data_IF_441216533784
#
_entry.id   IF_441216533784
#
_cell.length_a   1.000
_cell.length_b   1.000
_cell.length_c   1.000
_cell.angle_alpha   90.00
_cell.angle_beta   90.00
_cell.angle_gamma   90.00
#
_symmetry.space_group_name_H-M   'P 1'
#
loop_
_entity.id
_entity.type
_entity.pdbx_description
1 polymer ?
#
# COMPACT_ATOMS: atom_id res chain seq x y z
N UNK A 1 -4.01 4.21 23.31
CA UNK A 1 -4.42 3.01 24.99
C UNK A 1 -5.47 2.31 24.03
N UNK A 2 -6.25 2.86 23.47
CA UNK A 2 -7.60 1.91 22.53
C UNK A 2 -7.13 1.10 21.26
N UNK A 3 -5.78 1.53 20.98
CA UNK A 3 -5.45 0.36 19.76
C UNK A 3 -4.69 -0.68 20.57
N UNK A 4 -4.22 -0.05 21.14
CA UNK A 4 -3.08 -1.31 21.85
C UNK A 4 -4.63 -2.25 22.30
N UNK A 5 -5.20 -2.21 22.87
CA UNK A 5 -5.69 -2.57 23.87
C UNK A 5 -6.99 -3.70 23.19
N UNK A 6 -7.16 -3.04 21.52
CA UNK A 6 -7.66 -3.87 20.80
C UNK A 6 -7.14 -4.93 20.37
N UNK A 7 -5.77 -4.46 19.71
CA UNK A 7 -4.63 -5.42 19.34
C UNK A 7 -4.27 -6.22 20.25
N UNK A 8 -4.66 -6.24 21.30
CA UNK A 8 -4.25 -7.43 22.54
C UNK A 8 -5.13 -8.13 23.01
N UNK A 9 -6.36 -7.54 22.70
CA UNK A 9 -7.77 -7.96 22.40
C UNK A 9 -7.96 -8.01 24.28
N UNK A 10 -7.59 -7.10 25.01
CA UNK A 10 -7.16 -7.38 26.45
C UNK A 10 -8.92 -7.08 27.04
N UNK A 11 -9.16 -6.21 26.57
CA UNK A 11 -11.02 -5.93 27.34
C UNK A 11 -11.92 -5.90 26.00
N UNK A 12 -13.07 -7.25 26.45
CA UNK A 12 -14.63 -7.16 25.77
C UNK A 12 -15.54 -6.19 25.73
N UNK A 13 -15.61 -5.58 26.91
CA UNK A 13 -16.46 -4.46 27.07
C UNK A 13 -16.09 -3.22 27.51
N UNK A 14 -16.46 -2.37 26.75
CA UNK A 14 -16.20 -0.86 26.60
C UNK A 14 -17.66 -0.18 27.44
N UNK A 15 -16.77 0.86 28.59
CA UNK A 15 -18.22 1.50 29.08
C UNK A 15 -17.39 3.22 29.06
N UNK A 16 -18.48 3.74 28.08
CA UNK A 16 -18.28 4.95 27.81
C UNK A 16 -19.07 5.79 28.45
N UNK A 17 -18.71 7.28 29.24
CA UNK A 17 -20.07 8.17 29.55
C UNK A 17 -19.61 9.40 28.37
N UNK A 18 -19.14 9.54 28.08
CA UNK A 18 -18.31 11.16 27.41
C UNK A 18 -16.96 10.62 26.24
N UNK A 19 -17.46 10.86 25.05
CA UNK A 19 -16.58 9.81 24.55
C UNK A 19 -15.51 10.96 23.67
N UNK A 20 -15.99 12.02 23.65
CA UNK A 20 -15.63 13.59 22.75
C UNK A 20 -16.09 14.63 23.63
N UNK A 21 -14.80 15.38 24.50
CA UNK A 21 -15.27 16.72 24.82
C UNK A 21 -15.26 17.74 23.84
N UNK A 22 -14.62 17.78 22.21
CA UNK A 22 -14.97 18.48 21.44
C UNK A 22 -15.48 18.33 19.80
N UNK A 23 -16.11 18.66 19.07
CA UNK A 23 -16.22 18.29 18.09
C UNK A 23 -15.37 17.77 17.16
N UNK A 24 -14.46 18.29 17.26
CA UNK A 24 -12.71 18.44 16.80
C UNK A 24 -12.10 17.03 16.42
N UNK A 25 -12.39 16.11 17.72
CA UNK A 25 -12.01 14.96 18.38
C UNK A 25 -12.70 13.49 17.71
N UNK A 26 -14.13 13.94 16.91
CA UNK A 26 -15.34 12.79 17.17
C UNK A 26 -14.93 12.08 16.09
N UNK A 27 -14.27 12.69 15.34
CA UNK A 27 -13.77 11.82 13.88
C UNK A 27 -12.52 10.57 14.26
N UNK A 28 -11.76 11.12 15.30
CA UNK A 28 -10.52 10.52 15.61
C UNK A 28 -10.51 9.36 16.49
N UNK A 29 -11.67 10.01 17.55
CA UNK A 29 -12.20 8.92 18.50
C UNK A 29 -13.73 8.05 17.88
N UNK A 30 -14.04 8.47 17.28
CA UNK A 30 -14.89 7.44 16.15
C UNK A 30 -14.59 6.18 15.63
N UNK A 31 -13.70 6.75 14.86
CA UNK A 31 -12.04 5.58 14.34
C UNK A 31 -11.88 4.70 14.74
N UNK A 32 -11.30 5.25 16.13
CA UNK A 32 -10.94 4.42 17.25
C UNK A 32 -11.17 3.44 17.69
N UNK A 33 -12.62 3.81 18.45
CA UNK A 33 -14.04 2.69 18.69
C UNK A 33 -14.51 2.05 17.45
N UNK A 34 -14.54 2.26 16.67
CA UNK A 34 -15.09 1.53 15.15
C UNK A 34 -14.20 0.74 14.77
N UNK A 35 -12.59 0.68 15.16
CA UNK A 35 -12.07 -0.43 14.72
C UNK A 35 -12.11 -1.14 16.24
N UNK A 36 -11.75 -0.51 17.59
CA UNK A 36 -12.15 -1.40 18.68
C UNK A 36 -13.10 -2.17 18.19
N UNK A 37 -14.16 -1.85 17.38
CA UNK A 37 -15.61 -2.33 17.82
C UNK A 37 -15.14 -3.75 16.52
N UNK A 38 -14.74 -4.01 15.26
CA UNK A 38 -14.61 -4.81 14.39
C UNK A 38 -13.04 -5.17 14.71
N UNK A 39 -12.38 -5.20 16.08
CA UNK A 39 -11.17 -5.87 16.12
C UNK A 39 -11.90 -6.65 17.17
N UNK A 40 -12.61 -6.36 18.48
CA UNK A 40 -12.93 -7.22 19.86
C UNK A 40 -14.70 -8.00 19.12
N UNK A 41 -15.53 -7.89 18.42
CA UNK A 41 -16.95 -7.99 18.23
C UNK A 41 -17.07 -8.51 17.24
N UNK A 42 -16.11 -7.77 15.99
CA UNK A 42 -16.26 -8.46 14.30
C UNK A 42 -16.58 -7.66 13.38
N UNK A 43 -15.94 -7.35 12.31
CA UNK A 43 -15.69 -6.15 11.11
C UNK A 43 -17.21 -6.50 10.50
N UNK A 44 -18.01 -7.28 10.52
CA UNK A 44 -19.52 -6.80 9.78
C UNK A 44 -20.31 -7.36 10.52
N UNK A 45 -21.42 -6.57 10.38
CA UNK A 45 -22.63 -6.76 11.16
C UNK A 45 -22.92 -8.47 11.75
N UNK A 46 -23.30 -9.57 10.48
CA UNK A 46 -23.66 -10.65 10.47
C UNK A 46 -22.33 -11.49 11.52
N UNK A 47 -21.45 -11.03 11.78
CA UNK A 47 -20.40 -11.27 13.25
C UNK A 47 -20.80 -10.80 13.94
N UNK A 48 -21.39 -9.68 14.29
CA UNK A 48 -21.31 -9.08 15.83
C UNK A 48 -22.67 -9.34 16.09
N UNK A 49 -23.82 -9.68 15.28
CA UNK A 49 -25.38 -10.11 15.63
C UNK A 49 -25.04 -10.96 16.57
N UNK A 50 -24.03 -12.32 16.38
CA UNK A 50 -24.17 -13.19 16.79
C UNK A 50 -24.13 -13.16 18.34
N UNK A 51 -23.34 -11.82 19.30
CA UNK A 51 -23.16 -11.78 20.41
C UNK A 51 -23.99 -10.14 20.57
N UNK A 52 -24.18 -10.01 22.17
CA UNK A 52 -24.66 -7.93 22.37
C UNK A 52 -23.65 -7.27 22.07
N UNK A 53 -23.78 -6.17 22.20
CA UNK A 53 -23.16 -5.41 22.04
C UNK A 53 -21.88 -5.34 23.45
N UNK A 54 -20.24 -4.92 23.09
CA UNK A 54 -19.46 -4.94 24.13
C UNK A 54 -19.12 -3.00 24.26
N UNK A 55 -19.47 -2.39 23.24
CA UNK A 55 -19.23 -0.84 23.27
C UNK A 55 -20.76 -0.83 23.99
N UNK A 56 -20.55 0.15 24.91
CA UNK A 56 -21.63 0.31 25.57
C UNK A 56 -22.05 2.10 26.22
N UNK A 57 -22.87 3.19 25.70
CA UNK A 57 -23.15 4.47 26.25
C UNK A 57 -23.64 4.22 27.59
N UNK A 58 -23.14 4.64 28.52
CA UNK A 58 -23.64 4.59 29.67
C UNK A 58 -24.26 6.24 30.60
N UNK A 59 -25.47 5.76 30.21
CA UNK A 59 -25.75 7.54 30.64
C UNK A 59 -26.10 7.26 32.45
N UNK A 60 -25.78 8.62 32.77
CA UNK A 60 -25.31 9.11 34.02
C UNK A 60 -26.24 10.54 34.76
N UNK A 61 -26.39 10.54 35.72
CA UNK A 61 -27.65 11.96 36.13
C UNK A 61 -26.39 13.13 35.73
N UNK A 62 -25.39 12.77 35.62
CA UNK A 62 -24.11 13.90 35.71
C UNK A 62 -23.63 13.82 33.82
N UNK A 63 -25.07 13.33 33.07
CA UNK A 63 -24.99 13.64 31.49
C UNK A 63 -24.94 15.17 31.08
N UNK A 64 -24.13 15.79 30.09
CA UNK A 64 -24.33 17.03 30.21
C UNK A 64 -24.99 17.11 28.79
N UNK A 65 -26.38 16.10 28.54
CA UNK A 65 -27.71 16.11 27.69
C UNK A 65 -28.91 16.92 28.45
N UNK A 66 -28.15 16.73 29.90
CA UNK A 66 -29.28 17.66 31.30
C UNK A 66 -29.24 18.93 30.95
N UNK A 67 -27.71 19.67 29.86
CA UNK A 67 -27.63 20.98 29.95
C UNK A 67 -27.96 21.46 28.98
N UNK A 68 -28.52 21.29 27.96
CA UNK A 68 -28.92 21.50 26.61
C UNK A 68 -27.62 21.53 25.81
N UNK A 69 -26.45 21.17 25.91
CA UNK A 69 -25.16 21.62 25.16
C UNK A 69 -24.92 20.47 23.83
N UNK A 70 -24.88 20.82 22.34
CA UNK A 70 -24.38 20.03 21.57
C UNK A 70 -23.72 19.08 21.43
N UNK A 71 -23.91 17.97 21.35
CA UNK A 71 -22.99 16.73 21.48
C UNK A 71 -22.05 16.40 21.05
N UNK A 72 -20.69 15.97 20.76
CA UNK A 72 -19.54 15.62 20.06
C UNK A 72 -19.99 14.16 19.87
N UNK A 73 -20.62 13.42 20.85
CA UNK A 73 -20.67 11.74 20.58
C UNK A 73 -21.74 11.28 19.51
N UNK A 74 -22.73 12.00 19.54
CA UNK A 74 -23.41 12.00 18.48
C UNK A 74 -23.05 11.88 16.95
N UNK A 75 -21.65 12.07 16.55
CA UNK A 75 -21.08 12.02 15.50
C UNK A 75 -20.25 11.13 15.41
N UNK A 76 -19.65 10.66 16.82
CA UNK A 76 -18.33 9.46 16.87
C UNK A 76 -19.83 8.26 16.96
N UNK A 77 -21.28 8.04 17.57
CA UNK A 77 -22.07 6.96 17.56
C UNK A 77 -22.34 6.72 16.40
N UNK A 78 -22.67 7.95 14.93
CA UNK A 78 -22.77 7.47 13.78
C UNK A 78 -21.62 7.23 13.28
N UNK A 79 -20.48 7.16 13.63
CA UNK A 79 -19.47 6.94 13.07
C UNK A 79 -19.31 5.26 13.28
N UNK A 80 -19.20 5.26 14.55
CA UNK A 80 -18.95 3.89 15.03
C UNK A 80 -20.12 3.02 14.39
N UNK A 81 -21.15 3.18 13.85
CA UNK A 81 -22.47 2.63 13.50
C UNK A 81 -23.59 2.22 14.39
N UNK A 82 -24.20 1.37 13.87
CA UNK A 82 -25.69 1.15 14.56
C UNK A 82 -26.21 0.74 15.75
N UNK A 83 -26.91 1.63 16.27
CA UNK A 83 -27.36 1.10 17.77
C UNK A 83 -27.74 -0.27 17.49
N UNK A 84 -27.37 -1.25 18.54
CA UNK A 84 -28.21 -2.25 18.91
C UNK A 84 -27.17 -3.57 18.31
N UNK A 85 -26.10 -3.00 17.49
CA UNK A 85 -25.21 -4.05 16.62
C UNK A 85 -23.63 -3.58 16.66
N UNK A 86 -23.29 -2.13 16.79
CA UNK A 86 -22.13 -1.50 16.98
C UNK A 86 -21.81 -1.95 18.63
N UNK A 87 -22.62 -0.79 18.92
CA UNK A 87 -22.70 -0.41 20.23
C UNK A 87 -24.44 -0.75 21.09
N UNK A 88 -24.12 -0.78 22.26
CA UNK A 88 -25.50 -0.39 22.96
C UNK A 88 -25.66 1.13 24.01
N UNK A 89 -26.79 1.35 24.55
CA UNK A 89 -26.92 2.00 25.61
C UNK A 89 -27.21 1.89 26.88
N UNK A 90 -26.97 1.80 28.01
CA UNK A 90 -27.51 1.43 29.33
C UNK A 90 -27.65 2.77 30.12
N UNK A 91 -29.01 2.19 30.77
CA UNK A 91 -29.19 4.01 31.68
C UNK A 91 -28.71 3.53 33.08
N UNK A 92 -28.33 4.40 33.75
CA UNK A 92 -27.55 4.51 35.33
C UNK A 92 -28.08 5.56 36.26
N UNK A 93 -29.24 6.13 36.39
CA UNK A 93 -29.78 7.12 36.72
C UNK A 93 -30.05 7.24 38.12
N UNK A 94 -30.74 5.94 38.58
CA UNK A 94 -30.91 5.64 39.70
C UNK A 94 -30.87 4.15 39.69
N UNK A 95 -30.97 3.67 41.51
CA UNK A 95 -30.48 2.14 41.73
C UNK A 95 -30.66 0.81 41.00
N UNK A 96 -32.31 1.11 40.61
CA UNK A 96 -32.48 -0.08 39.67
C UNK A 96 -32.20 0.13 38.41
N UNK A 97 -31.54 0.90 37.80
CA UNK A 97 -30.87 1.64 36.49
C UNK A 97 -29.72 0.62 36.93
N UNK A 98 -28.64 1.18 37.68
CA UNK A 98 -27.20 0.81 37.73
C UNK A 98 -27.16 -0.96 38.26
N UNK A 99 -28.43 -1.50 39.09
CA UNK A 99 -28.68 -2.92 38.89
C UNK A 99 -28.96 -3.43 37.88
N UNK A 100 -29.56 -2.94 36.49
CA UNK A 100 -29.93 -3.55 35.53
C UNK A 100 -28.42 -3.41 34.56
N UNK A 101 -27.82 -2.37 34.10
CA UNK A 101 -26.36 -2.08 33.92
C UNK A 101 -25.30 -3.31 34.64
N UNK A 102 -25.31 -3.41 35.89
CA UNK A 102 -24.44 -4.22 36.33
C UNK A 102 -24.79 -6.17 35.98
N UNK A 103 -26.03 -6.57 35.68
CA UNK A 103 -26.39 -7.66 35.66
C UNK A 103 -26.19 -7.94 33.94
N UNK A 104 -26.30 -6.92 33.09
CA UNK A 104 -25.76 -6.98 31.90
C UNK A 104 -24.41 -7.37 31.61
N UNK A 105 -23.58 -5.79 32.54
CA UNK A 105 -21.84 -6.28 32.61
C UNK A 105 -21.49 -7.68 32.62
N UNK A 106 -21.81 -8.20 33.90
CA UNK A 106 -22.05 -9.47 34.57
C UNK A 106 -22.03 -10.54 33.31
N UNK A 107 -23.20 -10.47 33.24
CA UNK A 107 -23.72 -11.38 31.86
C UNK A 107 -22.74 -11.53 30.76
N UNK A 108 -22.05 -10.25 30.35
CA UNK A 108 -21.55 -10.23 29.20
C UNK A 108 -19.64 -10.52 29.96
N UNK A 109 -19.38 -10.03 30.71
CA UNK A 109 -17.91 -10.41 31.35
C UNK A 109 -17.47 -11.21 31.35
N UNK A 110 -18.39 -12.71 31.15
CA UNK A 110 -17.87 -14.05 31.14
C UNK A 110 -16.63 -14.80 30.39
N UNK A 111 -15.39 -15.19 30.57
CA UNK A 111 -14.43 -15.90 29.95
C UNK A 111 -14.99 -16.33 28.63
N UNK A 112 -15.99 -16.79 29.06
CA UNK A 112 -16.49 -18.20 27.64
C UNK A 112 -16.72 -17.00 26.50
N UNK A 113 -17.56 -15.68 26.78
CA UNK A 113 -17.61 -14.91 25.52
C UNK A 113 -15.95 -14.73 25.16
N UNK A 114 -14.97 -14.52 25.70
CA UNK A 114 -13.51 -14.18 25.67
C UNK A 114 -12.76 -15.18 24.76
N UNK A 115 -13.16 -16.26 25.28
CA UNK A 115 -12.67 -17.94 24.47
C UNK A 115 -13.12 -17.84 23.17
N UNK A 116 -14.33 -17.65 22.99
CA UNK A 116 -14.82 -18.04 21.80
C UNK A 116 -14.83 -17.17 20.76
N UNK A 117 -14.62 -16.25 20.94
CA UNK A 117 -14.11 -15.00 20.75
C UNK A 117 -12.56 -15.50 19.73
N UNK A 118 -12.04 -15.84 20.83
CA UNK A 118 -10.40 -16.05 20.07
C UNK A 118 -10.52 -16.69 19.05
N UNK A 119 -11.37 -18.24 19.85
CA UNK A 119 -11.71 -19.28 18.87
C UNK A 119 -12.18 -18.99 17.19
N UNK A 120 -12.85 -17.95 17.10
CA UNK A 120 -13.43 -17.56 16.06
C UNK A 120 -12.33 -16.80 15.38
N UNK A 121 -11.55 -15.77 15.49
CA UNK A 121 -10.22 -15.09 15.25
C UNK A 121 -9.23 -15.81 14.38
N UNK A 122 -9.24 -16.83 15.34
CA UNK A 122 -7.82 -18.32 15.34
C UNK A 122 -8.69 -19.18 13.89
N UNK A 123 -9.71 -19.57 14.06
CA UNK A 123 -10.10 -19.91 12.82
C UNK A 123 -9.91 -18.92 11.79
N UNK A 124 -10.60 -18.02 11.83
CA UNK A 124 -10.77 -16.76 10.38
C UNK A 124 -9.20 -16.59 9.86
N UNK A 125 -8.23 -16.47 10.82
CA UNK A 125 -6.92 -16.47 10.59
C UNK A 125 -6.55 -17.54 9.86
N UNK A 126 -7.07 -18.76 10.48
CA UNK A 126 -6.02 -20.51 9.65
C UNK A 126 -6.71 -19.80 8.47
N UNK A 127 -7.91 -19.91 8.39
CA UNK A 127 -8.61 -20.30 7.15
C UNK A 127 -7.65 -19.11 6.22
N UNK A 128 -7.56 -17.81 6.57
CA UNK A 128 -7.13 -16.42 5.94
C UNK A 128 -6.09 -17.03 5.36
N UNK A 129 -4.34 -17.64 5.91
CA UNK A 129 -3.25 -18.32 6.09
C UNK A 129 -3.21 -19.60 4.87
N UNK A 130 -4.08 -20.54 5.38
CA UNK A 130 -4.32 -21.41 4.69
C UNK A 130 -5.20 -22.10 3.57
N UNK A 131 -6.00 -20.40 3.08
CA UNK A 131 -6.70 -20.69 1.86
C UNK A 131 -6.54 -19.60 0.92
N UNK A 132 -6.07 -18.30 1.73
CA UNK A 132 -5.99 -17.78 0.33
C UNK A 132 -4.43 -17.73 0.88
N UNK A 133 -3.84 -17.25 1.73
CA UNK A 133 -2.06 -16.76 1.67
C UNK A 133 -1.28 -17.73 0.62
N UNK A 134 -1.49 -19.56 1.38
CA UNK A 134 -0.74 -19.80 0.93
C UNK A 134 -1.44 -20.97 -0.05
N UNK A 135 -2.62 -20.86 0.32
CA UNK A 135 -3.65 -21.61 -0.70
C UNK A 135 -3.22 -21.22 -2.21
N UNK A 136 -2.90 -19.59 -2.82
CA UNK A 136 -2.86 -19.16 -3.86
C UNK A 136 -1.59 -19.94 -4.32
N UNK A 137 -0.61 -20.27 -3.55
CA UNK A 137 0.72 -20.89 -3.83
C UNK A 137 0.65 -22.31 -4.40
N UNK A 138 -0.60 -22.92 -3.41
CA UNK A 138 -0.47 -24.28 -3.93
C UNK A 138 -1.30 -24.58 -5.26
N UNK A 139 -2.33 -23.62 -5.43
CA UNK A 139 -3.40 -24.06 -6.31
C UNK A 139 -2.63 -23.49 -7.92
N UNK A 140 -2.71 -24.49 -9.09
CA UNK A 140 -1.75 -23.99 -10.16
C UNK A 140 -2.96 -22.76 -10.78
N UNK A 141 -2.31 -21.91 -11.08
CA UNK A 141 -3.16 -20.73 -11.83
C UNK A 141 -3.86 -20.84 -12.78
N UNK A 142 -5.43 -21.09 -12.70
CA UNK A 142 -5.75 -21.09 -14.01
C UNK A 142 -5.97 -20.14 -14.73
N UNK A 143 -5.09 -20.53 -16.18
CA UNK A 143 -4.70 -19.44 -17.19
C UNK A 143 -5.92 -18.84 -17.97
N UNK A 144 -6.93 -19.40 -17.78
CA UNK A 144 -8.22 -18.56 -18.39
C UNK A 144 -9.08 -17.61 -16.90
N UNK A 145 -8.73 -18.15 -15.85
CA UNK A 145 -9.87 -16.93 -14.80
C UNK A 145 -8.60 -15.94 -14.55
N UNK A 146 -7.18 -16.26 -14.90
CA UNK A 146 -5.96 -15.33 -14.66
C UNK A 146 -6.42 -13.92 -16.01
N UNK A 147 -6.65 -14.74 -16.89
CA UNK A 147 -6.37 -13.74 -18.52
C UNK A 147 -8.08 -13.13 -18.04
N UNK A 148 -9.46 -13.55 -17.25
CA UNK A 148 -10.43 -13.11 -17.44
C UNK A 148 -10.78 -11.69 -16.21
N UNK A 149 -9.56 -11.75 -15.62
CA UNK A 149 -8.91 -10.91 -14.34
C UNK A 149 -8.26 -9.62 -14.83
N UNK A 150 -7.37 -10.41 -15.71
CA UNK A 150 -6.70 -8.87 -16.14
C UNK A 150 -7.66 -8.34 -17.54
N UNK A 151 -8.42 -8.63 -17.55
CA UNK A 151 -9.18 -7.66 -19.15
C UNK A 151 -10.46 -7.06 -18.21
N UNK A 152 -10.96 -7.62 -16.36
CA UNK A 152 -11.58 -6.90 -16.05
C UNK A 152 -11.19 -5.71 -15.49
N UNK A 153 -9.86 -6.08 -14.78
CA UNK A 153 -8.92 -4.83 -14.68
C UNK A 153 -8.72 -3.85 -15.53
N UNK A 154 -8.19 -4.27 -17.01
CA UNK A 154 -8.30 -3.17 -18.38
C UNK A 154 -9.35 -2.73 -18.54
N UNK A 155 -10.50 -2.65 -18.10
CA UNK A 155 -11.95 -2.71 -18.29
C UNK A 155 -12.29 -1.53 -17.04
N UNK A 156 -11.95 -1.54 -16.03
CA UNK A 156 -12.24 -0.91 -14.84
C UNK A 156 -11.32 0.32 -15.32
N UNK A 157 -10.06 0.51 -15.36
CA UNK A 157 -8.84 0.65 -15.54
C UNK A 157 -9.62 2.21 -16.76
N UNK A 158 -9.79 1.63 -17.74
CA UNK A 158 -10.25 2.21 -19.04
C UNK A 158 -11.17 2.99 -18.47
N UNK A 159 -12.69 2.84 -18.07
CA UNK A 159 -13.74 3.16 -17.30
C UNK A 159 -13.27 4.58 -16.52
N UNK A 160 -12.13 4.52 -15.54
CA UNK A 160 -11.74 5.11 -14.51
C UNK A 160 -10.22 6.21 -15.50
N UNK A 161 -10.78 6.22 -16.81
CA UNK A 161 -9.38 6.96 -17.34
C UNK A 161 -8.97 8.74 -16.95
N UNK A 162 -10.19 8.81 -16.65
CA UNK A 162 -9.94 10.52 -15.93
C UNK A 162 -9.11 10.52 -14.50
N UNK A 163 -9.13 9.30 -13.78
CA UNK A 163 -8.19 8.99 -12.95
C UNK A 163 -7.27 8.67 -13.29
N UNK A 164 -6.45 8.34 -14.22
CA UNK A 164 -5.15 7.78 -14.66
C UNK A 164 -3.74 8.37 -14.01
N UNK A 165 -3.55 9.99 -13.56
CA UNK A 165 -2.61 10.92 -13.27
C UNK A 165 -3.05 10.06 -11.42
N UNK A 166 -3.62 10.04 -10.87
CA UNK A 166 -4.36 9.67 -9.63
C UNK A 166 -3.26 8.06 -9.16
N UNK A 167 -3.93 7.53 -10.73
CA UNK A 167 -3.52 6.17 -10.05
C UNK A 167 -1.79 6.09 -10.60
N UNK A 168 -1.14 6.95 -11.06
CA UNK A 168 0.64 7.19 -11.40
C UNK A 168 0.87 7.75 -10.08
N UNK A 169 0.49 8.49 -9.77
CA UNK A 169 0.75 9.29 -8.55
C UNK A 169 0.97 8.28 -7.20
N UNK A 170 -0.40 7.53 -7.33
CA UNK A 170 -0.51 6.26 -5.74
C UNK A 170 0.69 5.38 -6.39
N UNK A 171 1.15 4.80 -7.24
CA UNK A 171 2.37 3.79 -7.51
C UNK A 171 3.50 4.27 -7.25
N UNK A 172 3.86 5.64 -6.69
CA UNK A 172 4.84 5.94 -6.47
C UNK A 172 5.16 6.29 -4.93
N UNK A 173 6.35 6.04 -4.01
CA UNK A 173 6.44 6.86 -2.78
C UNK A 173 6.59 7.74 -2.80
N UNK A 174 6.17 8.81 -1.42
CA UNK A 174 6.28 9.82 -0.93
C UNK A 174 7.65 10.16 -0.95
N UNK A 175 8.03 11.57 -1.58
CA UNK A 175 9.06 11.76 -1.21
C UNK A 175 9.87 12.13 0.39
N UNK A 176 8.77 12.56 1.79
CA UNK A 176 8.93 12.34 2.66
C UNK A 176 9.84 10.88 3.20
N UNK A 177 8.69 9.73 2.52
CA UNK A 177 9.52 8.36 3.08
C UNK A 177 10.69 8.44 2.12
N UNK A 178 11.44 8.49 1.34
CA UNK A 178 12.42 8.44 0.81
C UNK A 178 13.53 9.74 1.56
N UNK A 179 12.64 10.73 2.21
CA UNK A 179 13.99 11.36 3.34
C UNK A 179 13.99 10.53 4.39
N UNK A 180 13.39 10.43 4.98
CA UNK A 180 13.24 9.33 6.44
C UNK A 180 14.32 8.12 5.92
N UNK A 181 14.05 7.86 4.98
CA UNK A 181 15.18 6.48 4.49
C UNK A 181 16.39 6.97 4.50
N UNK A 182 16.89 8.38 3.90
CA UNK A 182 17.90 8.84 3.74
C UNK A 182 19.07 9.16 5.26
N UNK A 183 17.57 10.14 5.72
CA UNK A 183 17.84 10.22 7.45
C UNK A 183 18.38 8.72 8.09
N UNK A 184 18.11 7.69 8.23
CA UNK A 184 18.14 6.63 8.83
C UNK A 184 19.41 6.06 8.64
N UNK A 185 19.52 6.16 7.13
CA UNK A 185 20.99 5.74 6.42
C UNK A 185 22.29 6.24 7.13
N UNK A 186 22.10 7.89 7.39
CA UNK A 186 23.36 8.24 7.69
C UNK A 186 23.64 8.30 9.11
N UNK A 187 22.50 8.19 9.77
CA UNK A 187 22.59 7.83 11.38
C UNK A 187 22.96 6.14 11.81
N UNK A 188 23.09 5.38 10.54
CA UNK A 188 23.87 3.99 10.59
C UNK A 188 25.30 3.88 9.87
N UNK A 189 25.54 4.94 9.35
CA UNK A 189 26.67 4.55 9.14
C UNK A 189 28.11 5.35 10.34
N UNK A 190 28.44 4.13 10.55
CA UNK A 190 29.81 4.45 11.31
C UNK A 190 30.11 5.29 11.36
N UNK A 191 30.23 5.99 12.43
CA UNK A 191 30.83 7.50 12.85
C UNK A 191 32.38 7.42 12.05
N UNK A 192 33.25 8.14 11.73
CA UNK A 192 34.08 8.11 11.30
C UNK A 192 34.93 8.53 12.30
N UNK A 193 35.84 7.39 12.78
CA UNK A 193 36.83 7.52 13.94
C UNK A 193 37.38 8.73 13.96
N UNK A 194 37.48 9.94 15.01
CA UNK A 194 38.00 10.92 15.58
C UNK A 194 39.64 10.82 14.76
N UNK A 195 40.22 11.22 13.88
CA UNK A 195 41.33 11.73 13.44
C UNK A 195 41.95 12.05 14.25
N UNK A 196 43.37 11.56 14.48
CA UNK A 196 44.31 11.95 15.41
C UNK A 196 45.09 12.91 15.00
N UNK A 197 45.37 14.22 15.71
CA UNK A 197 45.92 15.41 15.44
C UNK A 197 46.86 15.33 14.38
N UNK A 198 47.45 14.42 14.30
CA UNK A 198 48.99 14.79 13.60
C UNK A 198 49.37 13.48 13.29
N UNK A 199 48.92 12.85 12.75
CA UNK A 199 49.48 11.49 12.20
C UNK A 199 49.88 11.04 10.42
N UNK A 200 50.39 11.74 10.35
CA UNK A 200 50.48 11.87 8.55
C UNK A 200 52.17 10.40 8.52
N UNK A 201 52.06 9.34 8.82
CA UNK A 201 52.51 8.13 8.05
C UNK A 201 52.71 7.91 6.59
N UNK A 202 53.04 9.16 5.75
CA UNK A 202 52.99 9.18 4.39
C UNK A 202 54.23 7.95 4.19
N UNK A 203 54.52 6.93 4.02
CA UNK A 203 55.19 6.43 3.15
C UNK A 203 55.91 7.44 1.92
N UNK A 204 56.81 8.11 1.97
CA UNK A 204 57.34 8.85 0.79
C UNK A 204 57.95 8.14 0.11
N UNK A 205 58.79 7.23 0.43
CA UNK A 205 59.43 5.90 -0.52
C UNK A 205 58.56 4.53 -1.23
N UNK A 206 57.57 4.41 -0.38
CA UNK A 206 56.52 3.19 -1.10
C UNK A 206 56.38 3.45 -2.59
N UNK A 207 56.23 2.30 -3.24
CA UNK A 207 55.82 2.15 -4.93
C UNK A 207 54.56 2.70 -4.53
N UNK A 208 54.04 3.41 -5.95
CA UNK A 208 52.89 3.90 -6.03
C UNK A 208 51.76 2.87 -5.88
N UNK A 209 50.89 2.26 -5.11
CA UNK A 209 49.82 1.54 -5.06
C UNK A 209 48.97 2.33 -6.19
N UNK A 210 48.69 1.40 -6.94
CA UNK A 210 47.77 1.19 -8.23
C UNK A 210 46.64 1.20 -7.48
N UNK A 211 45.41 1.65 -7.10
CA UNK A 211 43.76 1.31 -6.77
C UNK A 211 43.53 0.30 -8.04
N UNK A 212 42.77 -0.84 -7.63
CA UNK A 212 42.89 -1.88 -8.25
C UNK A 212 41.43 -1.24 -8.13
N UNK A 213 41.22 -1.51 -9.71
CA UNK A 213 39.94 -1.20 -10.31
C UNK A 213 38.89 -2.45 -9.71
N UNK A 214 38.27 -1.75 -8.50
CA UNK A 214 37.03 -2.95 -7.72
C UNK A 214 35.85 -1.96 -8.29
N UNK A 215 34.75 -2.50 -8.45
CA UNK A 215 33.57 -2.02 -8.59
C UNK A 215 32.77 -0.57 -7.47
N UNK A 216 32.42 0.21 -7.89
CA UNK A 216 32.12 1.11 -7.15
C UNK A 216 31.22 0.42 -6.03
N UNK A 217 30.97 1.33 -4.38
CA UNK A 217 30.27 -0.16 -3.53
C UNK A 217 29.36 0.64 -3.76
N UNK A 218 28.20 -0.52 -4.24
CA UNK A 218 26.84 -0.66 -3.81
C UNK A 218 26.53 0.45 -2.92
N UNK A 219 25.16 1.43 -3.12
CA UNK A 219 24.81 2.37 -2.88
C UNK A 219 23.26 1.67 -1.70
N UNK A 220 23.93 1.48 -0.35
CA UNK A 220 22.88 0.60 0.77
C UNK A 220 21.45 1.98 0.03
N UNK A 221 21.91 3.24 0.02
CA UNK A 221 20.47 3.99 -0.38
C UNK A 221 19.36 3.11 -1.03
N UNK A 222 20.22 3.18 -2.86
CA UNK A 222 19.12 2.67 -4.06
C UNK A 222 18.65 1.56 -3.27
N UNK A 223 19.16 0.36 -2.70
CA UNK A 223 18.60 -1.25 -2.45
C UNK A 223 17.44 -0.72 -1.38
N UNK A 224 17.93 0.18 -0.14
CA UNK A 224 16.89 0.31 0.35
C UNK A 224 15.34 1.09 -0.18
N UNK A 225 15.58 1.71 -1.23
CA UNK A 225 14.67 2.82 -1.94
C UNK A 225 13.91 1.47 -2.75
N UNK A 226 14.96 0.87 -3.32
CA UNK A 226 13.99 -0.20 -4.29
C UNK A 226 13.10 -1.63 -3.49
N UNK A 227 13.55 -1.36 -2.46
CA UNK A 227 13.06 -2.54 -0.90
C UNK A 227 11.73 -1.93 -0.80
N UNK A 228 11.86 -0.50 -0.13
CA UNK A 228 10.92 0.39 0.18
C UNK A 228 9.45 0.62 -1.01
N UNK A 229 10.30 1.03 -1.98
CA UNK A 229 8.87 0.97 -3.18
C UNK A 229 8.20 -0.33 -3.37
N UNK A 230 9.01 -1.45 -3.38
CA UNK A 230 8.17 -2.91 -3.68
C UNK A 230 7.09 -2.84 -2.52
N UNK A 231 7.57 -2.61 -0.96
CA UNK A 231 6.58 -2.89 -0.21
C UNK A 231 5.37 -1.64 0.01
N UNK A 232 5.67 -0.72 -0.50
CA UNK A 232 4.68 0.54 -0.88
C UNK A 232 3.52 -0.37 -2.01
N UNK A 233 4.30 -0.82 -3.12
CA UNK A 233 3.33 -1.07 -4.11
C UNK A 233 2.06 -2.44 -3.05
N UNK A 234 3.09 -3.30 -2.20
CA UNK A 234 2.28 -4.71 -1.85
C UNK A 234 1.20 -4.22 -1.38
N UNK A 235 1.83 -2.89 -0.56
CA UNK A 235 0.55 -2.37 0.89
C UNK A 235 -0.87 -1.83 0.44
N UNK A 236 -0.06 -1.54 -1.45
CA UNK A 236 -1.83 -0.23 -2.30
C UNK A 236 -3.31 -1.18 -2.21
N UNK A 237 -3.40 -2.63 -2.49
CA UNK A 237 -4.32 -3.50 -2.59
C UNK A 237 -5.15 -3.65 -1.16
N UNK A 238 -4.82 -3.35 -0.32
CA UNK A 238 -5.05 -3.17 1.32
C UNK A 238 -5.79 -1.63 1.42
N UNK A 239 -5.56 -0.84 0.69
CA UNK A 239 -6.34 0.48 0.71
C UNK A 239 -7.46 0.45 -0.12
N UNK A 240 -8.33 0.41 0.65
CA UNK A 240 -9.84 0.42 0.65
C UNK A 240 -10.76 1.64 -0.57
N UNK A 241 -9.77 2.76 0.01
CA UNK A 241 -9.78 4.32 -0.63
C UNK A 241 -9.66 4.54 -1.79
N UNK A 242 -8.75 3.72 -2.62
CA UNK A 242 -7.82 3.58 -3.55
C UNK A 242 -8.48 2.28 -4.77
N UNK A 243 -9.24 1.21 -4.15
CA UNK A 243 -10.25 0.29 -4.69
C UNK A 243 -11.16 0.73 -5.06
N UNK A 244 -11.91 1.71 -3.87
CA UNK A 244 -12.98 2.65 -4.75
C UNK A 244 -12.98 3.64 -5.27
N UNK A 245 -11.86 4.32 -5.62
CA UNK A 245 -11.51 5.18 -6.68
C UNK A 245 -11.45 4.71 -8.05
N UNK A 246 -10.36 3.46 -7.93
CA UNK A 246 -10.43 3.10 -8.89
C UNK A 246 -11.59 2.11 -9.97
N UNK A 247 -12.63 2.12 -8.86
CA UNK A 247 -13.80 0.89 -8.91
C UNK A 247 -12.90 -0.49 -9.73
N UNK A 248 -12.12 -0.90 -8.71
CA UNK A 248 -11.68 -2.39 -8.98
C UNK A 248 -11.60 -2.98 -7.24
N UNK A 249 -11.43 -4.99 -7.20
CA UNK A 249 -11.23 -5.06 -5.86
C UNK A 249 -10.07 -5.65 -5.72
N UNK A 250 -9.72 -5.79 -4.68
CA UNK A 250 -8.34 -6.15 -3.99
C UNK A 250 -7.43 -6.91 -5.25
N UNK A 251 -8.10 -8.21 -5.52
CA UNK A 251 -7.92 -9.18 -6.55
C UNK A 251 -7.07 -8.47 -7.94
N UNK A 252 -8.01 -7.09 -8.36
CA UNK A 252 -7.36 -6.97 -9.44
C UNK A 252 -6.24 -5.72 -9.15
N UNK A 253 -5.99 -5.32 -7.61
CA UNK A 253 -5.30 -4.27 -7.60
C UNK A 253 -4.30 -4.94 -7.22
N UNK A 254 -3.87 -6.47 -6.78
CA UNK A 254 -2.76 -7.09 -6.36
C UNK A 254 -2.32 -7.89 -8.03
N UNK A 255 -3.35 -7.46 -8.83
CA UNK A 255 -2.45 -8.32 -10.49
C UNK A 255 -1.86 -6.94 -10.88
N UNK A 256 -2.28 -5.71 -10.70
CA UNK A 256 -1.53 -4.99 -11.55
C UNK A 256 -0.36 -4.46 -10.38
N UNK A 257 -0.04 -5.19 -9.24
CA UNK A 257 0.54 -4.74 -8.39
C UNK A 257 1.82 -5.63 -8.99
N UNK A 258 1.76 -7.18 -9.05
CA UNK A 258 2.70 -8.14 -9.17
C UNK A 258 3.18 -7.47 -10.67
N UNK A 259 2.29 -6.76 -11.25
CA UNK A 259 2.81 -7.16 -13.15
C UNK A 259 3.90 -6.32 -12.85
N UNK A 260 4.24 -4.86 -12.17
CA UNK A 260 4.91 -4.42 -11.72
C UNK A 260 5.95 -4.53 -11.13
N UNK A 261 5.67 -4.92 -10.03
CA UNK A 261 7.45 -5.43 -9.51
C UNK A 261 7.90 -6.37 -10.52
N UNK A 262 6.89 -7.91 -11.08
CA UNK A 262 7.98 -8.68 -11.82
C UNK A 262 8.59 -7.90 -13.39
N UNK A 263 7.72 -6.73 -13.71
CA UNK A 263 8.43 -6.11 -14.69
C UNK A 263 9.82 -5.01 -14.21
N UNK A 264 9.48 -4.84 -12.85
CA UNK A 264 10.71 -4.40 -12.57
C UNK A 264 12.27 -4.80 -12.33
N UNK A 265 12.05 -6.40 -11.80
CA UNK A 265 12.35 -7.07 -11.45
C UNK A 265 13.27 -7.55 -12.99
N UNK A 266 12.77 -7.86 -14.09
CA UNK A 266 12.86 -7.99 -15.43
C UNK A 266 14.09 -7.34 -15.93
N UNK A 267 13.24 -5.73 -15.49
CA UNK A 267 14.66 -5.10 -16.38
C UNK A 267 15.34 -4.46 -15.18
N UNK A 268 15.83 -4.92 -14.47
CA UNK A 268 16.63 -4.76 -13.21
C UNK A 268 16.91 -3.31 -12.84
N UNK A 269 15.37 -2.73 -12.54
CA UNK A 269 15.48 -1.33 -12.29
C UNK A 269 16.53 -1.15 -10.69
N UNK A 270 16.88 -2.14 -9.79
CA UNK A 270 17.77 -1.97 -8.74
C UNK A 270 18.97 -1.47 -9.17
N UNK A 271 19.34 -2.32 -10.26
CA UNK A 271 20.87 -1.95 -10.92
C UNK A 271 20.61 -0.64 -10.96
N UNK A 272 19.89 -0.04 -11.65
CA UNK A 272 19.53 1.16 -12.36
C UNK A 272 19.86 2.21 -11.62
N UNK A 273 18.67 1.82 -10.56
CA UNK A 273 19.01 2.70 -8.86
C UNK A 273 20.23 3.55 -8.43
N UNK A 274 20.75 2.10 -8.42
CA UNK A 274 22.47 1.80 -7.85
C UNK A 274 23.24 2.81 -8.29
N UNK A 275 23.05 2.54 -10.24
CA UNK A 275 24.45 3.15 -10.84
C UNK A 275 23.66 4.54 -10.81
N UNK A 276 22.56 4.98 -10.75
CA UNK A 276 22.58 6.36 -11.01
C UNK A 276 22.45 7.40 -9.42
N UNK A 277 22.40 6.43 -8.21
CA UNK A 277 22.40 7.30 -6.80
C UNK A 277 24.05 7.04 -6.60
N UNK A 278 24.94 6.04 -7.05
CA UNK A 278 26.20 6.18 -7.09
C UNK A 278 27.19 7.17 -7.41
N UNK A 279 26.77 7.87 -8.83
CA UNK A 279 27.21 8.15 -9.80
C UNK A 279 27.17 9.86 -9.32
N UNK A 280 26.23 10.39 -7.73
CA UNK A 280 26.49 11.64 -7.30
C UNK A 280 27.28 11.57 -6.31
N UNK A 281 28.77 12.30 -6.83
CA UNK A 281 29.90 12.39 -5.59
C UNK A 281 29.44 14.82 -5.31
N UNK A 282 28.87 14.61 -4.36
CA UNK A 282 29.17 15.77 -3.74
C UNK A 282 28.05 15.99 -2.27
N UNK A 283 28.93 15.91 -1.33
CA UNK A 283 28.19 15.63 0.05
C UNK A 283 26.78 16.91 0.53
N UNK A 284 27.15 18.19 0.21
CA UNK A 284 25.96 19.06 0.75
C UNK A 284 24.98 19.53 -0.49
N UNK A 285 24.56 18.74 -1.37
CA UNK A 285 23.72 18.83 -1.94
C UNK A 285 22.73 17.49 -2.49
N UNK A 286 23.78 16.38 -1.89
CA UNK A 286 23.44 14.67 -1.98
C UNK A 286 21.76 14.43 -1.86
N UNK A 287 21.31 14.72 -0.63
CA UNK A 287 19.93 14.24 0.32
C UNK A 287 18.79 14.75 -1.34
N UNK A 288 18.83 16.14 -1.23
CA UNK A 288 17.24 16.30 -2.27
C UNK A 288 17.77 15.91 -3.68
N UNK A 289 18.53 15.62 -4.28
CA UNK A 289 19.21 15.59 -5.38
C UNK A 289 18.72 13.74 -5.84
N UNK A 290 19.96 12.77 -4.62
CA UNK A 290 19.16 11.67 -4.85
C UNK A 290 18.09 11.07 -4.62
N UNK A 291 17.12 11.95 -3.91
CA UNK A 291 15.69 11.66 -3.92
C UNK A 291 14.59 11.96 -4.89
N UNK A 292 15.27 13.26 -5.44
CA UNK A 292 14.73 13.53 -6.67
C UNK A 292 15.46 12.54 -8.03
N UNK A 293 16.15 12.01 -8.24
CA UNK A 293 16.77 10.81 -9.05
C UNK A 293 15.55 9.57 -8.64
N UNK A 294 15.89 9.18 -7.80
CA UNK A 294 15.02 8.04 -7.07
C UNK A 294 13.87 8.47 -7.72
N UNK A 295 13.03 9.53 -7.17
CA UNK A 295 11.31 9.51 -8.00
C UNK A 295 11.54 9.71 -8.87
N UNK A 296 12.11 10.43 -10.27
CA UNK A 296 12.46 10.54 -11.45
C UNK A 296 12.62 9.10 -12.14
N UNK A 297 13.75 8.36 -11.52
CA UNK A 297 13.74 6.98 -12.32
C UNK A 297 12.45 5.70 -12.40
N UNK A 298 11.62 5.40 -10.51
CA UNK A 298 10.47 5.34 -10.40
C UNK A 298 9.42 6.13 -11.22
N UNK A 299 9.64 6.95 -11.19
CA UNK A 299 8.06 8.21 -12.66
C UNK A 299 8.23 7.97 -13.40
N UNK A 300 9.24 7.72 -13.95
CA UNK A 300 9.84 6.94 -15.48
C UNK A 300 9.63 5.90 -15.82
N UNK A 301 10.04 4.93 -15.01
CA UNK A 301 9.51 3.29 -14.72
C UNK A 301 7.87 3.11 -15.05
N UNK A 302 7.19 3.81 -14.18
CA UNK A 302 5.85 3.56 -13.54
C UNK A 302 5.16 4.17 -15.12
N UNK A 303 5.55 5.53 -15.71
CA UNK A 303 4.86 6.02 -16.71
C UNK A 303 4.54 5.37 -17.71
N UNK A 304 5.91 4.73 -17.77
CA UNK A 304 6.13 3.73 -19.87
C UNK A 304 6.29 2.44 -19.53
N UNK A 305 5.99 2.13 -18.56
CA UNK A 305 5.90 0.51 -18.01
C UNK A 305 7.26 -0.16 -18.29
N UNK A 306 8.24 0.78 -18.51
CA UNK A 306 9.12 -0.03 -18.59
C UNK A 306 9.58 -0.03 -20.38
N UNK A 307 8.75 0.33 -21.30
CA UNK A 307 8.79 0.04 -22.72
C UNK A 307 9.39 0.97 -23.12
N UNK A 308 10.06 1.98 -22.50
CA UNK A 308 10.76 3.57 -23.07
C UNK A 308 12.11 2.62 -22.74
N UNK A 309 12.62 2.15 -22.34
CA UNK A 309 13.90 1.10 -22.52
C UNK A 309 14.11 0.18 -23.69
N UNK A 310 13.09 0.02 -23.99
CA UNK A 310 12.91 -1.10 -24.98
C UNK A 310 13.22 -0.69 -26.07
N UNK A 311 13.75 -1.45 -27.16
CA UNK A 311 13.63 -0.20 -29.21
C UNK A 311 11.99 -0.54 -29.11
N UNK A 312 11.76 0.62 -29.93
CA UNK A 312 10.36 0.68 -30.19
C UNK A 312 9.97 -0.29 -31.51
N UNK A 313 10.95 -1.04 -32.16
CA UNK A 313 10.24 -2.30 -32.74
C UNK A 313 9.90 -3.07 -32.02
N UNK A 314 10.23 -3.74 -31.01
CA UNK A 314 10.08 -4.58 -30.04
C UNK A 314 8.94 -4.11 -28.69
N UNK A 315 8.31 -2.87 -28.81
CA UNK A 315 6.98 -2.02 -28.36
C UNK A 315 6.03 -2.99 -29.07
N UNK A 316 4.24 -3.61 -28.28
CA UNK A 316 3.94 -3.26 -28.70
C UNK A 316 3.11 -2.54 -30.16
N UNK A 317 1.97 -2.61 -30.49
CA UNK A 317 1.52 -2.05 -31.47
C UNK A 317 0.34 -0.95 -30.72
N UNK A 318 0.25 -0.02 -31.62
CA UNK A 318 -1.02 1.43 -30.41
C UNK A 318 -1.90 0.90 -30.85
N UNK A 319 -3.41 0.64 -31.13
CA UNK A 319 -4.22 0.73 -31.03
C UNK A 319 -5.32 2.15 -31.67
N UNK A 320 -4.40 3.15 -30.38
CA UNK A 320 -4.80 4.51 -31.01
C UNK A 320 -4.07 5.16 -32.19
N UNK A 321 -2.74 4.59 -32.54
CA UNK A 321 -1.67 5.03 -33.92
C UNK A 321 -1.54 3.82 -34.09
N UNK A 322 -2.46 3.03 -35.20
CA UNK A 322 -2.24 2.27 -35.93
C UNK A 322 -0.66 2.13 -36.67
N UNK A 323 -0.32 0.77 -36.99
CA UNK A 323 1.23 1.16 -37.76
C UNK A 323 2.45 1.39 -36.94
N UNK A 324 2.06 2.05 -35.34
CA UNK A 324 3.02 2.74 -35.04
C UNK A 324 3.43 2.00 -33.30
N UNK A 325 4.31 2.03 -32.98
CA UNK A 325 4.54 1.35 -31.47
C UNK A 325 4.19 2.04 -30.37
N UNK A 326 3.45 1.26 -29.54
CA UNK A 326 3.41 2.11 -27.95
C UNK A 326 4.09 3.40 -27.58
N UNK A 327 3.68 4.42 -27.14
CA UNK A 327 4.36 5.77 -26.33
C UNK A 327 5.53 6.20 -27.60
N UNK A 328 4.85 5.79 -29.06
CA UNK A 328 5.78 7.03 -30.16
C UNK A 328 5.68 7.93 -29.58
N UNK A 329 6.31 9.39 -29.59
CA UNK A 329 6.22 10.81 -29.67
C UNK A 329 5.55 11.13 -31.09
N UNK A 330 4.22 12.04 -30.64
CA UNK A 330 3.70 12.52 -31.97
C UNK A 330 4.22 13.40 -32.56
N UNK A 331 3.84 13.02 -34.10
CA UNK A 331 4.85 14.00 -34.92
C UNK A 331 5.44 15.38 -34.54
N UNK A 332 6.44 15.55 -34.60
CA UNK A 332 6.41 16.98 -34.04
C UNK A 332 6.61 17.78 -35.48
N UNK A 333 5.76 18.73 -35.78
CA UNK A 333 5.49 19.82 -37.03
C UNK A 333 6.60 20.04 -36.91
N UNK A 334 7.06 19.43 -38.36
CA UNK A 334 8.04 19.65 -39.60
C UNK A 334 8.78 21.39 -38.86
N UNK A 335 9.39 21.76 -37.74
CA UNK A 335 9.95 23.21 -37.48
C UNK A 335 10.88 23.85 -38.98
N UNK A 336 10.90 23.90 -40.07
CA UNK A 336 11.90 24.21 -41.00
C UNK A 336 11.68 26.16 -40.21
N UNK A 337 13.36 26.44 -39.81
CA UNK A 337 13.97 27.51 -39.33
C UNK A 337 14.47 28.58 -40.09
N UNK A 338 13.98 28.42 -41.44
CA UNK A 338 14.21 29.09 -42.48
C UNK A 338 13.68 30.26 -42.39
N UNK A 339 14.33 31.36 -41.86
CA UNK A 339 13.70 32.74 -42.31
C UNK A 339 12.66 33.37 -41.78
N UNK A 340 11.99 33.97 -41.03
CA UNK A 340 10.98 34.68 -40.36
C UNK A 340 9.87 34.44 -39.86
N UNK A 341 9.70 34.23 -38.61
CA UNK A 341 8.43 34.48 -38.05
C UNK A 341 6.89 33.20 -38.06
N UNK A 342 6.82 32.44 -37.27
CA UNK A 342 6.10 32.56 -35.91
C UNK A 342 5.80 31.64 -34.71
N UNK A 343 5.60 31.92 -33.40
CA UNK A 343 5.43 30.82 -32.99
C UNK A 343 4.34 29.81 -33.06
N UNK A 344 4.94 28.43 -32.87
CA UNK A 344 4.41 27.34 -33.20
C UNK A 344 2.24 27.45 -33.31
N UNK A 345 2.85 27.14 -34.44
CA UNK A 345 0.79 27.55 -35.26
C UNK A 345 0.28 25.94 -35.15
N UNK A 346 -0.16 25.94 -33.88
CA UNK A 346 -1.14 24.87 -33.14
C UNK A 346 -2.46 24.40 -34.33
N UNK A 347 -1.82 23.33 -34.18
CA UNK A 347 -3.15 22.47 -35.32
C UNK A 347 -4.58 23.24 -35.20
N UNK A 348 -5.69 23.77 -35.94
CA UNK A 348 -6.94 24.04 -35.79
C UNK A 348 -7.87 22.96 -34.76
N UNK A 349 -7.62 21.83 -34.49
CA UNK A 349 -8.07 20.33 -33.89
C UNK A 349 -7.24 20.44 -32.90
N UNK A 350 -7.82 20.42 -31.42
CA UNK A 350 -7.00 19.92 -30.21
C UNK A 350 -6.23 18.17 -30.28
N UNK A 351 -5.18 17.70 -30.37
CA UNK A 351 -4.98 16.58 -30.21
C UNK A 351 -4.97 15.77 -29.15
N UNK A 352 -6.21 14.74 -28.74
CA UNK A 352 -6.32 14.22 -28.00
C UNK A 352 -4.58 13.51 -27.08
N UNK A 353 -3.63 14.08 -27.22
CA UNK A 353 -2.38 13.32 -26.08
C UNK A 353 -2.74 12.49 -24.90
N UNK A 354 -3.14 12.93 -24.34
CA UNK A 354 -3.18 12.30 -23.06
C UNK A 354 -4.63 11.31 -23.16
N UNK A 355 -5.65 11.17 -23.98
CA UNK A 355 -6.04 10.20 -24.14
C UNK A 355 -5.36 8.65 -24.96
N UNK A 356 -4.40 9.47 -25.99
CA UNK A 356 -3.18 8.50 -26.71
C UNK A 356 -2.45 7.71 -25.55
N UNK A 357 -2.35 8.43 -25.05
CA UNK A 357 -1.37 7.93 -23.72
C UNK A 357 -1.94 7.44 -22.75
N UNK A 358 -3.21 7.62 -22.16
CA UNK A 358 -3.28 6.33 -21.30
C UNK A 358 -4.00 4.86 -22.05
N UNK A 359 -4.45 5.27 -23.32
CA UNK A 359 -4.52 3.94 -24.08
C UNK A 359 -3.53 3.04 -24.46
N UNK A 360 -2.36 3.92 -24.53
CA UNK A 360 -0.70 3.22 -25.29
C UNK A 360 -0.61 2.56 -24.05
N UNK A 361 -0.42 3.45 -22.56
CA UNK A 361 -0.41 2.78 -20.99
C UNK A 361 -1.67 1.49 -21.17
N UNK A 362 -2.67 1.60 -21.60
CA UNK A 362 -3.48 0.16 -21.23
C UNK A 362 -2.60 -0.59 -21.77
N UNK A 363 -2.55 -0.61 -23.34
CA UNK A 363 -1.76 -1.58 -24.09
C UNK A 363 -0.60 -1.97 -23.64
N UNK A 364 0.35 -0.99 -23.12
CA UNK A 364 1.48 -1.91 -22.40
C UNK A 364 1.21 -2.42 -21.05
N UNK A 365 0.11 -2.35 -20.38
CA UNK A 365 -0.03 -3.01 -19.01
C UNK A 365 -0.83 -4.18 -19.60
N UNK A 366 -1.64 -4.25 -20.44
CA UNK A 366 -1.73 -5.58 -21.32
C UNK A 366 -0.43 -6.54 -21.73
N UNK A 367 0.55 -6.18 -22.16
CA UNK A 367 1.05 -6.68 -22.13
C UNK A 367 2.20 -6.93 -21.39
N UNK A 368 2.72 -6.30 -20.19
CA UNK A 368 3.08 -6.86 -19.35
C UNK A 368 2.22 -8.01 -18.45
N UNK A 369 1.13 -8.05 -18.59
CA UNK A 369 0.25 -9.13 -17.80
C UNK A 369 0.28 -10.10 -18.27
N UNK A 370 0.42 -10.26 -20.10
CA UNK A 370 0.40 -11.46 -20.51
C UNK A 370 1.95 -12.30 -20.49
N UNK A 371 3.00 -11.19 -20.71
CA UNK A 371 4.41 -11.44 -20.78
C UNK A 371 4.72 -12.08 -19.11
N UNK A 372 3.97 -11.83 -18.08
CA UNK A 372 4.30 -12.11 -16.90
C UNK A 372 3.68 -13.69 -16.51
N UNK A 373 1.98 -13.51 -17.34
CA UNK A 373 1.39 -14.83 -17.53
C UNK A 373 2.26 -16.05 -18.11
N UNK A 374 2.82 -15.82 -19.27
CA UNK A 374 3.61 -16.51 -20.34
C UNK A 374 4.90 -16.96 -19.27
N UNK A 375 5.73 -16.22 -18.44
CA UNK A 375 7.33 -16.28 -17.59
C UNK A 375 6.27 -16.86 -16.45
N UNK A 376 5.29 -17.00 -15.94
CA UNK A 376 5.06 -17.55 -14.76
C UNK A 376 5.51 -18.70 -14.30
N UNK A 377 6.42 -19.30 -13.95
CA UNK A 377 6.90 -20.60 -13.83
C UNK A 377 6.19 -20.68 -12.49
N UNK A 378 5.71 -22.20 -12.53
CA UNK A 378 5.06 -22.65 -11.57
C UNK A 378 6.32 -22.14 -10.00
N UNK A 379 5.35 -21.50 -9.02
CA UNK A 379 6.04 -20.01 -8.44
C UNK A 379 6.39 -20.89 -6.98
N UNK A 380 6.71 -22.58 -7.01
CA UNK A 380 7.15 -23.78 -6.14
C UNK A 380 7.55 -24.46 -7.06
N UNK A 381 9.06 -24.78 -6.59
CA UNK A 381 9.51 -26.30 -7.24
C UNK A 381 8.61 -27.44 -6.55
N UNK A 382 8.39 -28.39 -7.51
CA UNK A 382 7.66 -29.55 -6.97
C UNK A 382 8.17 -30.38 -5.07
N UNK A 383 9.16 -29.74 -5.01
CA UNK A 383 9.86 -30.36 -3.62
C UNK A 383 9.24 -29.06 -2.65
N UNK A 384 9.31 -27.82 -2.76
CA UNK A 384 9.00 -27.06 -2.15
C UNK A 384 7.12 -26.68 -1.98
N UNK A 385 6.26 -26.98 -3.07
CA UNK A 385 5.16 -27.57 -2.59
C UNK A 385 4.57 -28.17 -2.01
N UNK A 386 5.39 -29.52 -2.10
CA UNK A 386 5.55 -30.57 -1.00
C UNK A 386 5.56 -29.94 -0.06
N UNK A 387 6.59 -29.31 0.61
CA UNK A 387 6.47 -28.72 1.59
C UNK A 387 5.45 -28.02 2.44
N UNK A 388 5.11 -26.98 1.48
CA UNK A 388 4.21 -26.25 1.59
C UNK A 388 2.45 -27.01 2.18
N UNK A 389 2.59 -27.74 1.34
CA UNK A 389 1.39 -28.46 1.70
C UNK A 389 1.15 -29.37 2.40
N UNK A 390 2.49 -29.70 3.25
CA UNK A 390 2.69 -30.41 4.37
C UNK A 390 2.41 -29.18 5.45
N UNK A 391 3.25 -27.76 5.53
CA UNK A 391 2.61 -26.74 6.06
C UNK A 391 1.60 -26.40 6.18
N UNK A 392 0.74 -26.45 5.28
CA UNK A 392 -0.59 -25.77 5.53
C UNK A 392 -1.39 -27.05 5.85
N UNK A 393 -1.22 -28.40 5.83
CA UNK A 393 -2.14 -29.37 6.35
C UNK A 393 -1.77 -29.25 7.97
N UNK A 394 -0.35 -28.85 8.37
CA UNK A 394 -0.09 -28.69 9.98
C UNK A 394 -1.21 -27.43 10.39
N UNK A 395 -1.40 -27.01 10.01
CA UNK A 395 -1.97 -25.70 10.58
C UNK A 395 -3.70 -25.77 10.37
N UNK A 396 -3.74 -26.92 9.63
CA UNK A 396 -5.16 -27.30 9.27
C UNK A 396 -5.36 -28.13 10.82
N UNK A 397 -4.54 -28.85 11.62
CA UNK A 397 -4.79 -29.75 12.73
C UNK A 397 -4.21 -29.33 13.43
N UNK A 398 -4.25 -28.19 13.67
CA UNK A 398 -3.79 -27.57 14.87
C UNK A 398 -5.69 -27.54 15.72
N UNK A 399 -5.91 -28.09 16.74
CA UNK A 399 -7.19 -28.20 17.65
C UNK A 399 -7.14 -26.59 18.44
#
# INVERSE_FOLDING_TARGET
MLTRCADGLHANLLLVTDAAAAPQDAARIGQALAGWVDHTQGETPALRQRRKPGLIWAITPFDPRQEGKPRPDDAVQRQVGEPGDSWATLLALDEQDCRRMVNYLAAQARPAHKQARLLELREELQRELTDSLLGNWLTAADPYATQQRAQQLLRALQAQAGRHGELLERLLPQRDTLRQLYQQQQHAAPTPATPAPFGLDIDLFGAPETPASGEPPASPFAARVFADWINHLRSLPDNRRLLDLLGVDKPHLELLVDALIGAACRQRLDDELERALCAGGLPEQGEDRQISQALALLGDFVAWLGFQRRDAATRPESRVNPGQPIFTPPPQPAVDWSGQQRLTRLAPTPTKNTAFYIYDWLIGLQTLLAENAAQAQPALADEQRGALTAIVAALRAVP
#
